data_IF_737093182458
#
_entry.id   IF_737093182458
#
_cell.length_a   1.000
_cell.length_b   1.000
_cell.length_c   1.000
_cell.angle_alpha   90.00
_cell.angle_beta   90.00
_cell.angle_gamma   90.00
#
_symmetry.space_group_name_H-M   'P 1'
#
loop_
_entity.id
_entity.type
_entity.pdbx_description
1 polymer ?
#
# COMPACT_ATOMS: atom_id res chain seq x y z
N UNK A 1 0.72 -4.69 -10.19
CA UNK A 1 1.18 -4.98 -11.22
C UNK A 1 2.73 -5.00 -11.11
N UNK A 2 3.58 -3.76 -12.06
CA UNK A 2 4.58 -3.26 -12.39
C UNK A 2 5.24 -3.26 -11.02
N UNK A 3 4.90 -2.80 -9.87
CA UNK A 3 5.73 -2.17 -8.86
C UNK A 3 6.57 -3.75 -8.26
N UNK A 4 5.54 -4.79 -8.11
CA UNK A 4 6.12 -6.05 -7.74
C UNK A 4 7.19 -6.60 -8.22
N UNK A 5 7.33 -6.73 -9.46
CA UNK A 5 8.38 -7.05 -10.10
C UNK A 5 9.78 -6.43 -9.85
N UNK A 6 9.82 -4.76 -10.31
CA UNK A 6 10.67 -3.83 -9.40
C UNK A 6 10.94 -4.28 -8.11
N UNK A 7 10.59 -4.16 -6.80
CA UNK A 7 10.48 -4.70 -5.61
C UNK A 7 11.08 -6.21 -5.95
N UNK A 8 11.00 -7.18 -6.64
CA UNK A 8 11.81 -8.15 -6.85
C UNK A 8 13.01 -8.30 -6.91
N UNK A 9 13.37 -7.63 -8.27
CA UNK A 9 14.21 -7.56 -8.82
C UNK A 9 15.51 -6.49 -8.20
N UNK A 10 14.81 -5.61 -8.09
CA UNK A 10 15.77 -4.84 -6.54
C UNK A 10 16.06 -5.84 -5.09
N UNK A 11 15.39 -6.65 -4.42
CA UNK A 11 15.84 -7.68 -3.98
C UNK A 11 16.63 -8.83 -4.29
N UNK A 12 16.81 -8.92 -5.24
CA UNK A 12 17.08 -10.03 -6.08
C UNK A 12 19.16 -9.13 -5.99
N UNK A 13 18.77 -8.12 -6.56
CA UNK A 13 19.83 -6.74 -7.01
C UNK A 13 20.71 -7.07 -5.55
N UNK A 14 20.18 -6.91 -4.30
CA UNK A 14 20.55 -6.44 -2.91
C UNK A 14 21.04 -7.76 -1.95
N UNK A 15 20.23 -8.91 -2.60
CA UNK A 15 21.08 -10.23 -2.04
C UNK A 15 22.22 -10.66 -3.38
N UNK A 16 22.36 -10.22 -4.65
CA UNK A 16 23.67 -10.65 -5.36
C UNK A 16 24.62 -9.38 -4.67
N UNK A 17 24.05 -7.96 -4.21
CA UNK A 17 25.58 -6.94 -4.12
C UNK A 17 25.17 -6.65 -2.56
N UNK A 18 25.37 -7.63 -1.66
CA UNK A 18 24.98 -6.87 -0.22
C UNK A 18 25.84 -4.91 0.04
N UNK A 19 26.79 -5.15 0.16
CA UNK A 19 27.88 -3.72 0.19
C UNK A 19 26.60 -2.62 -0.56
N UNK A 20 25.88 -2.43 -1.82
CA UNK A 20 25.27 -1.91 -1.98
C UNK A 20 23.57 -1.35 -1.35
N UNK A 21 23.45 -2.04 -0.39
CA UNK A 21 22.29 -1.97 0.60
C UNK A 21 22.01 -0.58 0.75
N UNK A 22 22.76 0.33 1.14
CA UNK A 22 22.60 1.36 2.01
C UNK A 22 22.82 2.43 0.72
N UNK A 23 23.21 2.09 -0.77
CA UNK A 23 22.70 3.05 -1.67
C UNK A 23 21.79 2.75 -2.43
N UNK A 24 21.46 1.48 -2.41
CA UNK A 24 19.90 1.09 -2.71
C UNK A 24 18.89 2.34 -2.61
N UNK A 25 18.83 1.72 -0.71
CA UNK A 25 17.95 2.21 0.27
C UNK A 25 17.56 3.65 -0.22
N UNK A 26 19.19 4.51 -0.49
CA UNK A 26 19.18 6.16 -0.32
C UNK A 26 18.42 6.46 -1.87
N UNK A 27 18.88 5.76 -2.94
CA UNK A 27 17.83 6.10 -4.05
C UNK A 27 16.42 5.83 -4.19
N UNK A 28 15.85 4.44 -3.52
CA UNK A 28 14.39 4.51 -3.40
C UNK A 28 14.04 5.74 -2.57
N UNK A 29 14.49 6.12 -1.06
CA UNK A 29 14.28 7.24 -0.29
C UNK A 29 14.48 8.41 -1.68
N UNK A 30 14.99 8.82 -2.58
CA UNK A 30 14.97 9.73 -2.77
C UNK A 30 13.83 10.25 -4.30
N UNK A 31 13.86 8.78 -4.73
CA UNK A 31 13.21 8.78 -5.56
C UNK A 31 11.91 8.69 -5.55
N UNK A 32 11.41 8.34 -4.20
CA UNK A 32 10.10 8.65 -3.37
C UNK A 32 9.68 9.56 -3.36
N UNK A 33 10.41 10.57 -3.22
CA UNK A 33 10.09 11.98 -2.89
C UNK A 33 10.43 13.01 -4.12
N UNK A 34 11.37 12.18 -5.04
CA UNK A 34 11.53 13.71 -6.20
C UNK A 34 10.33 13.11 -7.20
N UNK A 35 10.00 12.01 -7.58
CA UNK A 35 9.14 11.43 -8.72
C UNK A 35 7.45 12.41 -8.43
N UNK A 36 7.12 12.53 -7.62
CA UNK A 36 5.89 12.56 -6.82
C UNK A 36 5.71 14.35 -7.10
N UNK A 37 6.92 15.01 -6.19
CA UNK A 37 7.13 16.94 -6.60
C UNK A 37 7.32 17.31 -7.93
N UNK A 38 8.27 16.38 -8.77
CA UNK A 38 8.46 16.38 -9.89
C UNK A 38 6.91 16.42 -10.87
N UNK A 39 6.31 15.64 -10.88
CA UNK A 39 5.27 15.11 -11.58
C UNK A 39 4.29 16.48 -11.54
N UNK A 40 4.11 16.71 -9.93
CA UNK A 40 3.16 17.83 -9.57
C UNK A 40 3.29 18.86 -10.09
N UNK A 41 4.70 19.16 -10.10
CA UNK A 41 5.33 20.46 -10.27
C UNK A 41 5.54 21.10 -11.81
N UNK A 42 5.26 19.87 -12.78
CA UNK A 42 5.28 19.99 -14.11
C UNK A 42 3.96 19.79 -14.62
N UNK A 43 3.22 18.83 -14.19
CA UNK A 43 1.36 19.30 -14.70
C UNK A 43 0.83 20.12 -13.67
N UNK A 44 1.07 21.29 -12.49
CA UNK A 44 0.95 22.38 -11.89
C UNK A 44 -0.65 21.73 -11.21
N UNK A 45 -0.68 20.32 -10.84
CA UNK A 45 -1.64 20.03 -10.19
C UNK A 45 -1.49 20.31 -8.81
N UNK A 46 -3.01 20.13 -7.96
CA UNK A 46 -3.08 20.59 -6.70
C UNK A 46 -2.74 19.67 -6.37
N UNK A 47 -1.82 19.56 -4.70
CA UNK A 47 -0.75 18.84 -3.80
C UNK A 47 -2.28 17.63 -3.25
N UNK A 48 -3.41 17.96 -3.20
CA UNK A 48 -4.28 17.28 -2.92
C UNK A 48 -5.35 17.12 -3.91
N UNK A 49 -6.15 16.03 -4.01
CA UNK A 49 -7.36 16.12 -4.86
C UNK A 49 -8.33 16.28 -4.40
N UNK A 50 -9.07 17.62 -4.76
CA UNK A 50 -10.15 18.22 -3.60
C UNK A 50 -11.61 17.85 -5.00
N UNK A 51 -11.77 16.42 -4.78
CA UNK A 51 -12.82 15.92 -5.35
C UNK A 51 -14.23 16.69 -5.47
N UNK A 52 -14.06 17.44 -6.46
CA UNK A 52 -15.44 17.83 -7.25
C UNK A 52 -16.28 16.87 -7.36
N UNK A 53 -17.33 16.19 -6.27
CA UNK A 53 -17.71 14.85 -7.26
C UNK A 53 -18.97 14.58 -8.04
N UNK A 54 -19.32 15.63 -8.11
CA UNK A 54 -20.34 15.99 -9.27
C UNK A 54 -20.22 16.27 -10.78
N UNK A 55 -18.77 16.40 -10.69
CA UNK A 55 -18.11 16.05 -12.27
C UNK A 55 -17.13 14.91 -12.21
N UNK A 56 -16.79 14.77 -11.31
CA UNK A 56 -15.44 13.59 -10.99
C UNK A 56 -15.57 12.48 -11.67
N UNK A 57 -16.98 11.96 -11.49
CA UNK A 57 -17.05 10.42 -11.97
C UNK A 57 -17.61 10.01 -13.24
N UNK A 58 -18.27 10.89 -14.17
CA UNK A 58 -18.34 10.60 -15.74
C UNK A 58 -16.93 10.77 -16.24
N UNK A 59 -15.80 12.30 -15.88
CA UNK A 59 -14.64 12.83 -16.16
C UNK A 59 -13.35 11.70 -15.31
N UNK A 60 -13.59 10.57 -14.22
CA UNK A 60 -12.31 9.96 -13.23
C UNK A 60 -11.53 9.50 -14.28
N UNK A 61 -11.76 9.26 -15.82
CA UNK A 61 -11.02 8.00 -16.59
C UNK A 61 -10.21 9.16 -17.91
N UNK A 62 -10.90 10.49 -17.96
CA UNK A 62 -10.43 11.98 -18.72
C UNK A 62 -9.70 12.86 -17.39
N UNK A 63 -9.94 12.82 -16.24
CA UNK A 63 -9.62 14.05 -15.10
C UNK A 63 -7.96 13.97 -15.25
N UNK A 64 -7.09 14.59 -15.60
CA UNK A 64 -5.88 14.84 -16.16
C UNK A 64 -5.29 14.16 -14.22
N UNK A 65 -5.55 14.99 -13.27
CA UNK A 65 -5.05 14.84 -12.18
C UNK A 65 -4.79 13.62 -11.93
N UNK A 66 -6.36 12.77 -11.90
CA UNK A 66 -6.38 11.29 -11.54
C UNK A 66 -5.56 10.55 -12.71
N UNK A 67 -5.42 10.99 -13.81
CA UNK A 67 -4.76 9.42 -14.74
C UNK A 67 -3.28 10.12 -14.46
N UNK A 68 -2.52 11.32 -13.98
CA UNK A 68 -1.39 11.79 -14.53
C UNK A 68 -0.84 11.67 -13.04
N UNK A 69 -1.36 12.31 -11.85
CA UNK A 69 -0.96 11.81 -10.70
C UNK A 69 -1.43 10.54 -9.85
N UNK A 70 -2.73 10.34 -9.63
CA UNK A 70 -2.76 9.51 -8.56
C UNK A 70 -3.01 7.86 -9.22
N UNK A 71 -2.74 7.45 -10.68
CA UNK A 71 -3.08 6.54 -11.30
C UNK A 71 -2.36 6.07 -11.38
N UNK A 72 -0.71 6.58 -12.33
CA UNK A 72 0.56 5.45 -12.17
C UNK A 72 0.91 5.15 -11.01
N UNK A 73 1.91 4.32 -11.83
CA UNK A 73 2.37 3.20 -10.33
C UNK A 73 3.75 4.26 -9.91
N UNK A 74 4.46 5.37 -10.59
CA UNK A 74 5.77 5.78 -10.41
C UNK A 74 5.35 6.68 -9.18
N UNK A 75 4.36 7.71 -9.42
CA UNK A 75 3.55 8.49 -8.45
C UNK A 75 3.40 8.00 -7.12
N UNK A 76 2.77 6.76 -6.71
CA UNK A 76 2.78 5.76 -5.95
C UNK A 76 3.99 5.08 -5.32
N UNK A 77 4.86 4.82 -6.19
CA UNK A 77 5.88 4.06 -5.69
C UNK A 77 6.82 4.28 -4.10
N UNK A 78 6.33 5.30 -3.76
CA UNK A 78 6.70 5.43 -2.04
C UNK A 78 6.62 4.81 -0.86
N UNK A 79 5.41 3.70 -1.35
CA UNK A 79 4.87 2.92 -0.38
C UNK A 79 5.75 1.53 -0.30
N UNK A 80 5.66 1.47 -2.02
CA UNK A 80 6.62 0.09 -2.04
C UNK A 80 8.26 0.10 -1.77
N UNK A 81 8.61 1.52 -1.95
CA UNK A 81 10.38 1.42 -1.42
C UNK A 81 10.16 2.07 -0.06
N UNK A 82 9.53 2.00 0.68
CA UNK A 82 9.80 2.42 2.18
C UNK A 82 9.57 0.76 2.72
N UNK A 83 8.56 0.19 2.06
CA UNK A 83 8.28 -1.36 2.47
C UNK A 83 9.68 -2.34 2.47
N UNK A 84 10.25 -1.96 1.32
CA UNK A 84 11.23 -3.00 1.06
C UNK A 84 12.28 -2.45 1.98
N UNK A 85 13.19 -0.71 1.90
CA UNK A 85 13.57 0.14 3.29
C UNK A 85 13.43 -0.71 4.57
N UNK A 86 12.14 -0.49 4.46
CA UNK A 86 12.02 -1.80 5.76
C UNK A 86 12.40 -3.05 5.91
N UNK A 87 12.21 -3.93 4.77
CA UNK A 87 12.30 -5.59 5.21
C UNK A 87 13.96 -5.64 4.84
N UNK A 88 14.91 -4.98 4.15
CA UNK A 88 16.19 -4.49 4.22
C UNK A 88 16.97 -3.88 5.91
N UNK A 89 16.11 -3.97 6.45
CA UNK A 89 16.58 -2.94 7.95
C UNK A 89 16.04 -4.40 9.05
N UNK A 90 14.56 -4.89 8.72
CA UNK A 90 14.33 -6.12 9.32
C UNK A 90 15.28 -7.34 9.33
N UNK A 91 15.97 -7.33 7.92
CA UNK A 91 16.75 -8.64 7.80
C UNK A 91 18.08 -8.17 8.64
N UNK A 92 18.87 -6.80 9.01
CA UNK A 92 20.09 -6.54 9.38
C UNK A 92 20.02 -6.67 10.80
N UNK A 93 18.87 -6.61 11.38
CA UNK A 93 18.13 -6.21 12.39
C UNK A 93 18.30 -7.82 13.36
N UNK A 94 17.42 -8.53 13.04
CA UNK A 94 16.98 -9.91 13.06
C UNK A 94 18.33 -10.69 13.77
N UNK A 95 18.06 -11.37 15.08
CA UNK A 95 19.23 -12.14 15.74
C UNK A 95 20.38 -11.13 16.23
N UNK A 96 20.30 -10.26 16.68
CA UNK A 96 21.42 -9.25 17.08
C UNK A 96 21.16 -8.10 18.33
N UNK A 97 22.24 -8.69 19.65
CA UNK A 97 22.53 -8.59 21.11
C UNK A 97 21.53 -6.74 20.72
N UNK A 98 21.68 -6.12 20.10
CA UNK A 98 21.43 -4.45 20.01
C UNK A 98 20.06 -4.15 19.76
N UNK A 99 19.18 -5.35 19.34
CA UNK A 99 17.82 -5.25 19.11
C UNK A 99 17.13 -4.17 19.79
N UNK A 100 17.27 -4.79 21.78
CA UNK A 100 16.41 -3.50 22.77
C UNK A 100 16.98 -1.83 22.07
N UNK A 101 18.37 -1.38 22.10
CA UNK A 101 18.13 -0.31 21.95
C UNK A 101 17.74 0.39 20.58
N UNK A 102 17.99 -0.81 19.39
CA UNK A 102 17.09 0.35 17.89
C UNK A 102 15.76 -0.09 17.94
N UNK A 103 15.00 -0.88 19.06
CA UNK A 103 13.25 -0.99 19.59
C UNK A 103 12.96 0.13 19.99
N UNK A 104 13.96 1.14 20.92
CA UNK A 104 13.69 2.08 21.50
C UNK A 104 13.44 3.39 20.27
N UNK A 105 14.41 3.38 19.75
CA UNK A 105 15.01 4.21 18.27
C UNK A 105 13.57 4.30 17.31
N UNK A 106 13.82 2.95 17.01
CA UNK A 106 12.41 2.29 15.81
C UNK A 106 10.69 3.05 16.71
N UNK A 107 10.19 3.06 17.74
CA UNK A 107 9.20 3.53 18.85
C UNK A 107 9.37 4.97 18.47
N UNK A 108 10.64 5.67 18.74
CA UNK A 108 10.32 7.33 18.88
C UNK A 108 10.12 7.72 17.04
N UNK A 109 10.67 7.13 16.37
CA UNK A 109 10.34 6.79 15.17
C UNK A 109 9.17 6.74 14.58
N UNK A 110 8.39 5.98 14.90
CA UNK A 110 7.28 5.66 14.87
C UNK A 110 6.33 7.03 15.32
N UNK A 111 6.34 7.53 16.79
CA UNK A 111 5.83 8.24 16.80
C UNK A 111 6.17 9.64 15.99
N UNK A 112 7.23 9.87 15.53
CA UNK A 112 7.85 10.60 14.83
C UNK A 112 7.08 10.91 13.79
N UNK A 113 6.67 10.17 12.93
CA UNK A 113 6.11 9.57 11.70
C UNK A 113 4.61 9.53 11.57
N UNK A 114 4.07 8.97 12.77
CA UNK A 114 2.50 8.93 13.16
C UNK A 114 1.76 10.93 13.31
N UNK A 115 2.84 11.37 13.73
CA UNK A 115 2.35 12.99 14.10
C UNK A 115 2.96 13.34 12.97
N UNK A 116 3.75 13.47 11.79
CA UNK A 116 3.84 14.13 10.92
C UNK A 116 2.80 13.49 9.96
N UNK A 117 2.24 12.40 9.70
CA UNK A 117 1.38 11.54 9.06
C UNK A 117 0.18 12.24 9.32
N UNK A 118 -0.40 12.61 10.37
CA UNK A 118 -2.01 13.19 10.70
C UNK A 118 -0.93 14.66 11.06
N UNK A 119 -0.20 14.90 10.93
CA UNK A 119 -0.06 16.48 10.93
C UNK A 119 -0.37 17.22 9.03
N UNK A 120 0.45 16.54 8.43
CA UNK A 120 0.23 16.70 6.80
C UNK A 120 -1.51 16.54 6.45
N UNK A 121 -1.85 15.59 7.05
CA UNK A 121 -3.32 15.16 6.80
C UNK A 121 -4.63 15.96 7.41
N UNK A 122 -3.77 16.35 8.33
CA UNK A 122 -5.26 17.64 9.24
C UNK A 122 -4.70 18.83 8.34
N UNK A 123 -3.30 19.03 7.93
CA UNK A 123 -3.41 20.33 7.14
C UNK A 123 -3.90 20.15 6.13
N UNK A 124 -4.11 19.18 5.30
CA UNK A 124 -4.78 19.08 3.67
C UNK A 124 -6.81 19.76 4.14
N UNK A 125 -7.13 19.67 5.26
CA UNK A 125 -8.39 19.80 5.14
C UNK A 125 -8.48 22.03 5.63
N UNK A 126 -7.35 22.44 5.93
CA UNK A 126 -7.27 23.46 5.58
C UNK A 126 -6.70 24.33 4.37
N UNK A 127 -5.86 23.61 3.48
CA UNK A 127 -5.46 23.91 2.39
C UNK A 127 -5.98 24.53 1.19
N UNK A 128 -7.38 24.38 1.40
CA UNK A 128 -8.35 25.00 0.25
C UNK A 128 -8.29 26.64 0.49
N UNK A 129 -8.40 26.66 2.23
CA UNK A 129 -9.32 27.92 2.59
C UNK A 129 -7.71 29.09 2.24
N UNK A 130 -6.46 28.53 2.37
CA UNK A 130 -5.24 29.20 2.34
C UNK A 130 -5.34 30.24 0.75
N UNK A 131 -6.12 29.69 -0.05
CA UNK A 131 -5.96 30.71 -1.37
C UNK A 131 -4.63 30.44 -2.48
N UNK A 132 -4.14 29.29 -2.46
CA UNK A 132 -2.54 29.25 -2.49
C UNK A 132 -2.48 28.78 -4.35
N UNK A 133 -2.19 30.21 -5.11
CA UNK A 133 -2.28 29.76 -6.37
C UNK A 133 -1.22 28.26 -7.03
N UNK A 134 -2.20 27.55 -7.60
CA UNK A 134 -1.63 26.27 -7.61
C UNK A 134 -0.92 26.14 -8.74
N UNK A 135 -0.71 27.33 -9.52
CA UNK A 135 0.08 27.17 -10.69
C UNK A 135 1.32 26.88 -10.36
N UNK A 136 2.54 26.43 -11.05
CA UNK A 136 3.82 25.84 -10.67
C UNK A 136 4.45 26.33 -9.61
N UNK A 137 3.41 26.10 -8.17
CA UNK A 137 3.84 26.45 -6.55
C UNK A 137 4.71 25.26 -6.22
N UNK A 138 5.72 25.62 -5.72
CA UNK A 138 7.12 24.57 -5.24
C UNK A 138 6.50 24.32 -3.72
N UNK A 139 5.43 25.28 -3.28
CA UNK A 139 5.05 24.82 -2.05
C UNK A 139 3.78 23.09 -2.34
N UNK A 140 3.16 23.45 -3.47
CA UNK A 140 2.22 22.25 -3.49
C UNK A 140 3.19 20.70 -3.84
N UNK A 141 3.88 20.87 -4.56
CA UNK A 141 4.89 20.14 -5.38
C UNK A 141 5.62 19.20 -4.01
N UNK A 142 6.06 19.94 -3.02
CA UNK A 142 6.70 19.48 -1.88
C UNK A 142 6.32 19.10 -0.60
N UNK A 143 5.18 19.65 -0.32
CA UNK A 143 3.96 19.34 0.55
C UNK A 143 2.84 18.01 -0.06
N UNK A 144 2.61 17.88 -1.32
CA UNK A 144 1.85 15.84 -2.24
C UNK A 144 3.03 15.40 -2.12
N UNK A 145 3.92 15.96 -2.39
CA UNK A 145 5.10 14.47 -2.04
C UNK A 145 5.57 14.20 -0.81
N UNK A 146 5.88 14.95 0.04
CA UNK A 146 5.79 14.50 1.84
C UNK A 146 4.72 13.86 2.25
N UNK A 147 3.52 14.19 2.18
CA UNK A 147 1.99 13.88 1.99
C UNK A 147 1.98 12.60 1.67
N UNK A 148 2.12 12.00 0.38
CA UNK A 148 2.30 10.93 0.13
C UNK A 148 3.80 9.54 0.56
N UNK A 149 4.56 10.43 0.73
CA UNK A 149 5.77 9.90 0.94
C UNK A 149 5.48 9.50 2.55
N UNK A 150 4.99 10.15 3.41
CA UNK A 150 4.69 10.03 5.13
C UNK A 150 3.68 8.54 5.19
N UNK A 151 2.73 8.58 3.85
CA UNK A 151 1.83 7.32 4.52
C UNK A 151 2.65 5.50 3.92
N UNK A 152 3.89 5.90 2.87
CA UNK A 152 4.76 4.73 3.04
C UNK A 152 5.79 4.54 3.68
N UNK A 153 6.21 5.71 4.25
CA UNK A 153 7.50 5.93 5.80
C UNK A 153 6.44 5.23 6.86
N UNK A 154 5.74 5.97 7.35
CA UNK A 154 4.85 5.43 8.56
C UNK A 154 4.11 3.63 8.64
N UNK A 155 4.07 3.66 7.41
CA UNK A 155 3.35 1.85 7.84
C UNK A 155 4.82 1.19 7.35
N UNK A 156 6.30 1.64 6.70
CA UNK A 156 7.15 0.31 6.42
C UNK A 156 7.68 0.73 8.26
N UNK A 157 7.82 1.64 9.01
CA UNK A 157 8.22 1.25 10.09
C UNK A 157 7.77 0.86 11.66
N UNK A 158 5.53 1.10 11.12
CA UNK A 158 4.90 0.38 11.97
C UNK A 158 5.19 -1.21 11.75
N UNK A 159 5.16 -1.83 10.49
CA UNK A 159 5.51 -3.31 10.24
C UNK A 159 6.70 -3.75 10.86
N UNK A 160 7.73 -2.63 10.52
CA UNK A 160 9.21 -3.16 11.44
C UNK A 160 9.40 -2.97 12.79
N UNK A 161 8.35 -2.26 13.23
CA UNK A 161 8.19 -2.49 14.84
C UNK A 161 7.46 -3.74 14.94
N UNK A 162 6.01 -3.61 14.59
CA UNK A 162 4.94 -5.12 14.52
C UNK A 162 6.38 -6.39 14.48
N UNK A 163 7.02 -6.38 13.80
CA UNK A 163 7.92 -7.75 13.28
C UNK A 163 9.06 -8.04 13.99
N UNK A 164 9.67 -6.82 14.90
CA UNK A 164 10.40 -6.98 15.78
C UNK A 164 9.96 -7.21 17.56
N UNK A 165 8.87 -6.86 17.24
CA UNK A 165 7.87 -6.96 18.55
C UNK A 165 7.29 -8.70 18.69
N UNK A 166 8.30 -9.51 19.49
CA UNK A 166 8.17 -11.15 19.73
C UNK A 166 6.53 -11.36 20.93
N UNK A 167 6.52 -10.49 21.81
CA UNK A 167 5.53 -10.34 22.29
C UNK A 167 4.71 -9.06 22.98
N UNK A 168 3.55 -8.82 22.09
CA UNK A 168 2.83 -7.70 22.60
C UNK A 168 1.22 -7.98 22.05
N UNK A 169 0.15 -7.59 22.78
CA UNK A 169 -1.35 -7.64 22.91
C UNK A 169 -1.59 -7.47 21.50
N UNK A 170 -1.02 -6.55 20.69
CA UNK A 170 -1.64 -5.76 19.56
C UNK A 170 -1.14 -6.86 18.44
N UNK A 171 0.21 -7.67 18.58
CA UNK A 171 0.56 -8.47 17.64
C UNK A 171 -0.33 -10.06 17.69
N UNK A 172 -0.57 -10.16 18.86
CA UNK A 172 -1.74 -11.05 19.52
C UNK A 172 -2.97 -11.07 18.45
N UNK A 173 -3.54 -9.98 18.54
CA UNK A 173 -4.84 -8.91 18.17
C UNK A 173 -4.78 -9.42 17.01
N UNK A 174 -3.45 -8.55 16.34
CA UNK A 174 -3.67 -8.79 14.54
C UNK A 174 -3.18 -10.47 13.97
N UNK A 175 -2.90 -11.40 14.73
CA UNK A 175 -2.02 -12.63 14.42
C UNK A 175 -3.45 -13.76 14.92
N UNK A 176 -4.81 -12.91 15.41
CA UNK A 176 -6.02 -13.76 15.53
C UNK A 176 -6.55 -13.96 13.95
N UNK A 177 -7.23 -15.34 14.15
CA UNK A 177 -7.81 -15.81 13.07
C UNK A 177 -8.63 -15.12 12.50
N UNK A 178 -9.87 -14.12 13.16
CA UNK A 178 -10.81 -13.20 12.98
C UNK A 178 -10.12 -12.14 11.82
N UNK A 179 -9.13 -11.57 12.75
CA UNK A 179 -8.29 -10.20 11.68
C UNK A 179 -7.63 -11.15 10.23
N UNK A 180 -6.99 -12.31 9.93
CA UNK A 180 -6.59 -12.75 9.07
C UNK A 180 -7.81 -13.12 7.94
N UNK A 181 -8.81 -13.48 8.37
CA UNK A 181 -10.12 -13.26 7.56
C UNK A 181 -10.09 -12.17 6.89
N UNK A 182 -10.56 -11.38 8.23
CA UNK A 182 -10.90 -9.64 7.68
C UNK A 182 -9.72 -9.02 6.69
N UNK A 183 -8.13 -9.28 6.97
CA UNK A 183 -7.51 -9.28 5.71
C UNK A 183 -7.74 -9.49 4.50
N UNK A 184 -7.89 -11.24 4.22
CA UNK A 184 -8.47 -11.84 2.83
C UNK A 184 -9.80 -10.58 2.08
N UNK A 185 -10.34 -10.54 2.91
CA UNK A 185 -11.92 -9.63 2.82
C UNK A 185 -11.50 -8.14 2.20
N UNK A 186 -10.37 -7.40 3.29
CA UNK A 186 -10.18 -6.52 2.55
C UNK A 186 -9.29 -6.11 1.76
N UNK A 187 -9.26 -7.05 0.67
CA UNK A 187 -8.72 -7.20 -0.62
C UNK A 187 -9.39 -7.83 -1.12
N UNK A 188 -10.14 -8.40 -1.41
CA UNK A 188 -11.64 -8.69 -2.15
C UNK A 188 -12.33 -6.83 -2.39
N UNK A 189 -12.32 -5.97 -0.81
CA UNK A 189 -12.66 -4.89 -1.00
C UNK A 189 -12.16 -3.95 -1.82
N UNK A 190 -11.43 -4.02 -1.76
CA UNK A 190 -10.30 -3.08 -2.60
C UNK A 190 -10.40 -3.31 -4.19
N UNK A 191 -10.40 -4.40 -4.43
CA UNK A 191 -11.20 -4.91 -5.86
C UNK A 191 -12.17 -4.57 -6.43
N UNK A 192 -13.06 -4.71 -5.77
CA UNK A 192 -14.60 -4.30 -6.14
C UNK A 192 -15.43 -2.81 -5.67
N UNK A 193 -14.70 -1.95 -4.10
CA UNK A 193 -14.76 -1.14 -4.28
C UNK A 193 -14.85 0.39 -5.10
N UNK A 194 -13.74 0.33 -6.28
CA UNK A 194 -14.20 1.21 -7.18
C UNK A 194 -15.33 1.20 -8.32
N UNK A 195 -15.44 -0.51 -8.50
CA UNK A 195 -16.72 -0.45 -8.85
C UNK A 195 -17.84 -0.13 -8.85
N UNK A 196 -18.31 -0.48 -7.29
CA UNK A 196 -19.86 0.04 -6.29
C UNK A 196 -19.65 1.22 -6.70
N UNK A 197 -18.23 2.04 -6.10
CA UNK A 197 -18.76 3.64 -6.39
C UNK A 197 -19.07 3.94 -8.11
N UNK A 198 -18.12 3.77 -8.88
CA UNK A 198 -18.63 3.57 -9.92
C UNK A 198 -19.96 3.42 -10.65
N UNK A 199 -20.68 1.91 -10.03
CA UNK A 199 -21.61 1.82 -10.38
C UNK A 199 -23.08 2.83 -9.18
N UNK A 200 -22.54 3.38 -8.13
CA UNK A 200 -23.75 3.81 -7.42
C UNK A 200 -24.27 5.52 -8.27
N UNK A 201 -22.64 5.97 -8.49
CA UNK A 201 -22.47 7.42 -9.08
C UNK A 201 -23.31 7.67 -10.43
N UNK A 202 -22.90 6.45 -11.41
CA UNK A 202 -23.81 6.63 -12.52
C UNK A 202 -24.65 6.57 -12.68
N UNK A 203 -25.49 5.71 -11.73
CA UNK A 203 -27.10 5.25 -11.38
C UNK A 203 -28.10 6.76 -10.55
N UNK A 204 -27.03 7.33 -9.92
CA UNK A 204 -27.63 8.47 -9.22
C UNK A 204 -28.07 8.93 -9.99
N UNK A 205 -29.62 9.37 -10.07
CA UNK A 205 -30.24 10.41 -10.72
C UNK A 205 -30.73 11.79 -10.33
N UNK A 206 -29.86 12.12 -9.01
CA UNK A 206 -29.85 13.71 -7.63
C UNK A 206 -28.84 14.13 -8.00
N UNK A 207 -28.61 15.54 -8.07
CA UNK A 207 -27.01 15.66 -7.71
C UNK A 207 -27.35 16.13 -6.24
N UNK A 208 -26.29 15.23 -5.30
CA UNK A 208 -26.42 14.91 -3.84
C UNK A 208 -25.91 16.28 -3.28
N UNK A 209 -26.60 17.11 -2.62
CA UNK A 209 -26.35 18.05 -1.83
C UNK A 209 -25.03 17.62 -0.85
N UNK A 210 -24.19 18.20 -1.01
CA UNK A 210 -23.13 18.09 0.11
C UNK A 210 -23.44 19.22 1.54
N UNK A 211 -23.77 17.98 2.42
CA UNK A 211 -23.83 18.29 3.93
C UNK A 211 -23.10 17.34 4.60
N UNK A 212 -22.29 17.23 5.31
CA UNK A 212 -22.20 16.26 6.74
C UNK A 212 -22.56 15.04 6.85
N UNK A 213 -24.02 15.79 6.97
CA UNK A 213 -24.56 14.32 7.56
C UNK A 213 -25.20 13.51 6.10
N UNK A 214 -25.58 13.92 5.02
CA UNK A 214 -25.07 12.92 3.42
C UNK A 214 -24.25 12.50 3.18
N UNK A 215 -22.80 13.02 3.47
CA UNK A 215 -21.61 12.14 3.06
C UNK A 215 -21.35 11.25 4.35
N UNK A 216 -21.88 11.12 5.99
CA UNK A 216 -21.82 10.08 6.57
C UNK A 216 -22.99 8.91 5.88
N UNK A 217 -23.97 8.98 5.35
CA UNK A 217 -24.84 8.40 4.83
C UNK A 217 -24.40 7.41 3.63
N UNK A 218 -23.76 8.56 2.64
CA UNK A 218 -23.30 7.83 1.41
C UNK A 218 -22.28 6.98 1.69
N UNK A 219 -21.05 7.53 2.33
CA UNK A 219 -20.42 7.15 2.56
C UNK A 219 -20.34 5.37 3.39
N UNK A 220 -21.14 5.45 4.44
CA UNK A 220 -21.26 4.35 4.89
C UNK A 220 -22.36 2.93 4.36
N UNK A 221 -23.51 3.91 3.55
CA UNK A 221 -23.89 3.67 2.32
C UNK A 221 -22.62 2.47 1.23
N UNK A 222 -21.94 3.08 1.06
CA UNK A 222 -21.23 2.84 -0.14
C UNK A 222 -20.01 1.95 0.45
N UNK A 223 -19.63 1.88 1.73
CA UNK A 223 -18.64 0.93 2.88
C UNK A 223 -19.69 -0.85 2.86
N UNK A 224 -20.87 -0.59 3.31
CA UNK A 224 -21.70 -1.48 3.58
C UNK A 224 -21.59 -2.20 2.01
N UNK A 225 -21.80 -1.65 1.03
CA UNK A 225 -22.42 -2.31 -0.12
C UNK A 225 -20.82 -3.01 -0.72
N UNK A 226 -19.67 -2.52 -0.82
CA UNK A 226 -18.44 -2.71 -0.93
C UNK A 226 -18.15 -3.95 -0.20
N UNK A 227 -18.53 -3.98 1.13
CA UNK A 227 -18.58 -5.25 1.83
C UNK A 227 -19.07 -6.43 1.70
N UNK A 228 -20.27 -6.48 1.32
CA UNK A 228 -21.31 -7.50 0.59
C UNK A 228 -20.94 -7.71 -0.58
N UNK A 229 -20.51 -7.08 -1.68
CA UNK A 229 -19.90 -7.50 -3.29
C UNK A 229 -18.58 -7.84 -2.93
N UNK A 230 -17.42 -7.64 -2.06
CA UNK A 230 -16.50 -8.18 -2.02
C UNK A 230 -16.40 -9.61 -0.93
N UNK A 231 -17.68 -9.62 -0.10
CA UNK A 231 -17.77 -11.21 0.22
C UNK A 231 -18.59 -11.73 -0.66
N UNK A 232 -19.25 -11.82 -1.36
CA UNK A 232 -19.81 -12.62 -2.25
C UNK A 232 -18.63 -12.93 -3.48
N UNK A 233 -17.71 -11.79 -3.81
CA UNK A 233 -16.18 -12.30 -4.57
C UNK A 233 -15.31 -13.26 -3.89
N UNK A 234 -15.24 -12.90 -2.87
CA UNK A 234 -14.75 -13.94 -2.08
C UNK A 234 -15.09 -15.22 -1.90
N UNK A 235 -16.00 -15.92 -1.58
CA UNK A 235 -16.84 -16.62 -1.59
C UNK A 235 -17.23 -17.83 -2.63
N UNK A 236 -17.53 -16.98 -4.10
CA UNK A 236 -17.55 -17.38 -5.38
C UNK A 236 -16.18 -17.37 -6.53
N UNK A 237 -16.05 -16.88 -6.11
CA UNK A 237 -13.98 -16.66 -6.92
C UNK A 237 -13.41 -16.63 -6.03
N UNK A 238 -12.66 -15.92 -5.22
CA UNK A 238 -11.64 -16.30 -4.84
C UNK A 238 -11.15 -17.72 -3.76
N UNK A 239 -12.34 -17.70 -2.58
CA UNK A 239 -12.09 -19.07 -2.32
C UNK A 239 -12.19 -20.29 -3.01
N UNK A 240 -12.41 -20.93 -4.15
CA UNK A 240 -12.64 -22.07 -4.87
C UNK A 240 -11.20 -22.14 -5.84
N UNK A 241 -10.88 -20.85 -6.46
CA UNK A 241 -9.46 -20.72 -7.21
C UNK A 241 -8.55 -21.02 -6.20
N UNK A 242 -7.99 -20.50 -4.65
CA UNK A 242 -7.15 -20.52 -4.11
C UNK A 242 -7.17 -22.23 -3.50
N UNK A 243 -8.38 -23.10 -3.35
CA UNK A 243 -8.47 -24.44 -3.11
C UNK A 243 -7.86 -25.06 -4.04
N UNK A 244 -8.52 -24.50 -5.58
CA UNK A 244 -8.23 -25.64 -6.61
C UNK A 244 -6.42 -25.18 -6.94
N UNK A 245 -6.16 -24.20 -6.89
CA UNK A 245 -4.29 -24.32 -6.95
C UNK A 245 -4.01 -24.72 -5.86
N UNK A 246 -4.07 -24.71 -4.31
CA UNK A 246 -3.51 -25.82 -3.72
C UNK A 246 -3.73 -26.90 -4.06
N UNK A 247 -4.78 -27.60 -4.65
CA UNK A 247 -4.66 -28.94 -4.99
C UNK A 247 -3.71 -29.20 -6.33
N UNK A 248 -3.75 -28.21 -7.10
CA UNK A 248 -2.89 -28.70 -8.15
C UNK A 248 -1.51 -28.75 -7.75
N UNK A 249 -0.87 -27.70 -7.05
CA UNK A 249 0.14 -27.29 -6.44
C UNK A 249 0.81 -28.83 -5.67
N UNK A 250 -0.04 -29.19 -4.79
CA UNK A 250 0.11 -30.41 -3.65
C UNK A 250 0.40 -31.76 -5.04
N UNK A 251 -0.10 -31.82 -5.98
CA UNK A 251 -0.41 -32.84 -7.36
C UNK A 251 0.89 -32.69 -7.88
N UNK A 252 1.60 -31.52 -8.38
CA UNK A 252 2.82 -30.87 -8.87
C UNK A 252 3.70 -31.23 -7.89
N UNK A 253 3.85 -31.21 -7.29
CA UNK A 253 5.13 -31.24 -5.16
C UNK A 253 5.20 -33.09 -5.39
N UNK A 254 4.11 -34.11 -5.41
CA UNK A 254 3.98 -35.36 -5.38
C UNK A 254 4.21 -35.89 -6.39
N UNK A 255 3.95 -34.95 -8.14
CA UNK A 255 4.53 -35.89 -8.90
C UNK A 255 6.26 -35.83 -9.31
N UNK A 256 6.62 -34.56 -8.77
CA UNK A 256 7.98 -34.26 -8.74
C UNK A 256 8.86 -34.90 -7.52
N UNK A 257 8.34 -35.47 -6.77
CA UNK A 257 8.76 -36.02 -5.45
C UNK A 257 8.78 -37.47 -5.97
N UNK A 258 7.79 -38.11 -6.76
CA UNK A 258 7.67 -39.57 -7.51
C UNK A 258 8.60 -39.61 -8.45
N UNK A 259 9.14 -38.14 -9.79
CA UNK A 259 9.98 -38.09 -10.50
C UNK A 259 11.11 -38.71 -10.11
N UNK A 260 11.87 -38.27 -8.80
CA UNK A 260 12.91 -38.00 -8.08
C UNK A 260 13.31 -39.04 -7.47
N UNK A 261 12.32 -39.69 -7.19
CA UNK A 261 12.47 -41.06 -6.34
C UNK A 261 13.25 -42.43 -6.76
N UNK A 262 13.65 -42.64 -8.10
CA UNK A 262 14.63 -43.42 -8.04
C UNK A 262 16.05 -42.83 -8.40
N UNK A 263 16.37 -41.73 -8.33
CA UNK A 263 17.39 -41.21 -8.66
C UNK A 263 18.16 -40.38 -6.86
N UNK A 264 17.73 -40.42 -6.14
CA UNK A 264 18.30 -40.43 -4.46
C UNK A 264 18.70 -41.68 -4.21
N UNK A 265 17.97 -42.78 -4.48
CA UNK A 265 18.37 -44.50 -4.21
C UNK A 265 19.63 -44.91 -4.67
N UNK A 266 20.16 -44.18 -5.96
CA UNK A 266 21.64 -44.79 -6.35
C UNK A 266 22.60 -43.96 -5.57
N UNK A 267 21.89 -42.19 -5.16
CA UNK A 267 23.45 -41.54 -4.68
C UNK A 267 23.75 -42.00 -3.39
N UNK A 268 22.93 -42.74 -2.49
CA UNK A 268 23.30 -42.97 -1.41
C UNK A 268 23.95 -44.40 -0.71
N UNK A 269 24.27 -45.37 -2.34
CA UNK A 269 24.91 -46.45 -2.61
C UNK A 269 26.50 -46.23 -3.50
N UNK A 270 26.89 -44.80 -3.38
CA UNK A 270 28.12 -44.63 -4.16
C UNK A 270 28.95 -43.67 -2.77
#
# INVERSE_FOLDING_TARGET
MQLFLIGCMLLLFVWRFPQMTRTVAASMAISALSIPAYVIYTESTSATMTFDMRHALAELRTYDHFIKYYLPSHTNASGYFFGVIAAMLYKTLDGRDQQSRFRLILQRTLSLCSIVLFGLNAFTMILPSLNINPRMSLFHALYGSLLKASWGWCYGVLFLVLALKSKSLLVDVLSHSCMQCLAKLSYCVYIVQYSVIYGMYTNFPIPIKYGAFNLVILTSALVLLSLLTAFLLHMAVESPVVHLGNKLLKYFAEKETLSNGPQYKQLKNL
#
